data_IF_495591941159
#
_entry.id   IF_495591941159
#
_cell.length_a   1.000
_cell.length_b   1.000
_cell.length_c   1.000
_cell.angle_alpha   90.00
_cell.angle_beta   90.00
_cell.angle_gamma   90.00
#
_symmetry.space_group_name_H-M   'P 1'
#
loop_
_entity.id
_entity.type
_entity.pdbx_description
1 polymer ?
#
# COMPACT_ATOMS: atom_id res chain seq x y z
N UNK A 1 -5.04 -8.14 -12.20
CA UNK A 1 -3.47 -8.03 -12.18
C UNK A 1 -3.57 -9.46 -11.67
N UNK A 2 -3.21 -8.92 -10.01
CA UNK A 2 -2.11 -10.36 -8.93
C UNK A 2 -2.85 -11.38 -9.45
N UNK A 3 -4.12 -12.01 -9.37
CA UNK A 3 -4.77 -13.20 -9.29
C UNK A 3 -4.29 -14.25 -11.09
N UNK A 4 -4.74 -13.04 -11.88
CA UNK A 4 -4.12 -13.16 -12.93
C UNK A 4 -2.93 -13.24 -13.49
N UNK A 5 -1.69 -12.51 -13.02
CA UNK A 5 -0.75 -13.19 -12.57
C UNK A 5 -0.36 -14.32 -12.06
N UNK A 6 -1.27 -15.44 -11.38
CA UNK A 6 -1.12 -16.51 -10.67
C UNK A 6 -1.10 -16.50 -8.90
N UNK A 7 -0.56 -14.80 -8.37
CA UNK A 7 -1.41 -14.92 -6.87
C UNK A 7 -2.58 -16.07 -6.92
N UNK A 8 -2.25 -16.63 -5.93
CA UNK A 8 -3.54 -17.76 -5.36
C UNK A 8 -4.67 -16.34 -4.22
N UNK A 9 -6.05 -17.28 -4.85
CA UNK A 9 -7.16 -16.60 -4.21
C UNK A 9 -7.27 -16.54 -2.73
N UNK A 10 -6.70 -17.51 -2.22
CA UNK A 10 -6.34 -17.50 -1.01
C UNK A 10 -5.68 -16.22 -0.09
N UNK A 11 -4.51 -16.22 -0.75
CA UNK A 11 -3.28 -15.24 -0.32
C UNK A 11 -4.20 -13.40 -0.87
N UNK A 12 -5.17 -13.25 -1.24
CA UNK A 12 -5.50 -11.99 -2.08
C UNK A 12 -6.75 -11.56 -1.16
N UNK A 13 -6.69 -10.46 -0.74
CA UNK A 13 -7.54 -9.89 -0.27
C UNK A 13 -8.42 -8.91 -1.16
N UNK A 14 -9.40 -8.23 -1.51
CA UNK A 14 -10.33 -7.22 -2.16
C UNK A 14 -10.74 -6.08 -1.54
N UNK A 15 -10.70 -5.27 -1.78
CA UNK A 15 -11.42 -3.95 -1.33
C UNK A 15 -12.25 -3.51 -2.31
N UNK A 16 -13.38 -2.85 -1.79
CA UNK A 16 -13.71 -1.78 -3.01
C UNK A 16 -13.74 -0.34 -2.63
N UNK A 17 -12.71 -0.55 -1.58
CA UNK A 17 -12.20 1.61 -1.56
C UNK A 17 -10.85 1.63 -1.17
N UNK A 18 -10.32 2.72 -2.00
CA UNK A 18 -8.46 2.69 -1.11
C UNK A 18 -8.74 2.71 0.63
N UNK A 19 -9.45 3.68 1.17
CA UNK A 19 -9.81 3.48 2.62
C UNK A 19 -9.98 2.45 3.51
N UNK A 20 -10.84 1.18 3.08
CA UNK A 20 -11.00 0.21 3.21
C UNK A 20 -9.56 -0.73 3.33
N UNK A 21 -8.38 -0.59 2.28
CA UNK A 21 -7.37 -1.09 2.04
C UNK A 21 -6.18 -0.73 2.80
N UNK A 22 -6.27 0.30 2.98
CA UNK A 22 -5.82 1.25 3.78
C UNK A 22 -5.58 1.05 5.60
N UNK A 23 -6.95 0.96 5.97
CA UNK A 23 -7.30 0.49 7.69
C UNK A 23 -6.63 -0.90 7.88
N UNK A 24 -6.91 -2.00 6.42
CA UNK A 24 -6.80 -3.54 6.52
C UNK A 24 -5.29 -3.30 7.00
N UNK A 25 -4.43 -2.35 5.94
CA UNK A 25 -3.09 -2.75 6.00
C UNK A 25 -2.53 -2.36 7.29
N UNK A 26 -3.24 -1.40 7.77
CA UNK A 26 -2.35 -0.99 8.70
C UNK A 26 -2.54 -2.06 10.49
N UNK A 27 -3.09 -2.95 10.15
CA UNK A 27 -3.55 -4.16 11.48
C UNK A 27 -2.93 -5.20 10.36
N UNK A 28 -2.28 -5.70 9.20
CA UNK A 28 -1.41 -7.20 8.82
C UNK A 28 0.23 -6.04 8.88
N UNK A 29 0.80 -4.96 8.59
CA UNK A 29 1.80 -4.46 8.18
C UNK A 29 2.67 -3.78 10.08
N UNK A 30 3.71 -4.95 10.11
CA UNK A 30 4.43 -4.27 11.01
C UNK A 30 5.86 -3.82 10.88
N UNK A 31 6.60 -3.28 11.82
CA UNK A 31 7.96 -2.63 12.07
C UNK A 31 9.06 -3.86 10.98
N UNK A 32 9.68 -3.46 9.84
CA UNK A 32 11.05 -4.46 9.60
C UNK A 32 9.88 -5.08 8.10
N UNK A 33 8.68 -4.95 8.21
CA UNK A 33 8.08 -5.25 6.93
C UNK A 33 7.97 -4.69 5.66
N UNK A 34 8.47 -5.22 4.25
CA UNK A 34 8.53 -4.60 3.05
C UNK A 34 7.10 -4.66 2.21
N UNK A 35 6.39 -3.59 1.84
CA UNK A 35 5.35 -3.33 1.09
C UNK A 35 5.69 -2.97 -0.11
N UNK A 36 5.19 -3.44 -1.35
CA UNK A 36 4.80 -2.45 -2.37
C UNK A 36 4.00 -2.52 -3.03
N UNK A 37 3.52 -0.78 -3.13
CA UNK A 37 2.52 -0.08 -3.68
C UNK A 37 2.36 -0.29 -5.42
N UNK A 38 1.36 -0.66 -5.99
CA UNK A 38 1.50 -0.63 -7.49
C UNK A 38 -0.35 -0.55 -7.53
N UNK A 39 -0.19 0.54 -8.61
CA UNK A 39 -1.23 0.96 -8.94
C UNK A 39 -1.17 1.77 -10.02
N UNK A 40 -2.56 2.28 -11.15
CA UNK A 40 -2.69 3.17 -11.76
C UNK A 40 -2.94 4.27 -11.01
N UNK A 41 -2.69 5.60 -11.63
CA UNK A 41 -3.49 6.94 -11.39
C UNK A 41 -4.22 7.32 -10.97
N UNK A 42 -5.58 6.59 -11.45
CA UNK A 42 -7.00 6.42 -10.99
C UNK A 42 -7.62 5.81 -9.94
N UNK A 43 -6.50 5.23 -9.50
CA UNK A 43 -7.42 4.38 -8.05
C UNK A 43 -6.43 4.95 -6.82
N UNK A 44 -5.98 6.09 -7.13
CA UNK A 44 -5.41 7.45 -5.84
C UNK A 44 -4.63 6.39 -4.79
N UNK A 45 -3.84 5.22 -5.02
CA UNK A 45 -2.92 5.09 -4.33
C UNK A 45 -2.00 5.25 -2.93
N UNK A 46 -1.89 6.56 -3.54
CA UNK A 46 -1.45 8.03 -3.04
C UNK A 46 -2.01 7.76 -1.05
N UNK A 47 -3.50 7.70 -1.28
CA UNK A 47 -3.97 7.51 0.13
C UNK A 47 -3.81 6.55 0.87
N UNK A 48 -3.28 5.33 0.63
CA UNK A 48 -3.09 3.95 1.18
C UNK A 48 -1.30 4.20 1.28
N UNK A 49 -0.48 4.69 0.89
CA UNK A 49 0.78 5.38 1.37
C UNK A 49 0.72 6.73 2.08
N UNK A 50 0.12 7.84 1.85
CA UNK A 50 0.06 8.29 3.30
C UNK A 50 -0.68 8.25 4.15
N UNK A 51 -1.40 7.04 4.41
CA UNK A 51 -1.85 6.38 6.02
C UNK A 51 -0.71 5.79 6.22
N UNK A 52 -0.48 5.00 5.76
CA UNK A 52 0.73 4.20 6.52
C UNK A 52 1.90 4.87 7.04
N UNK A 53 2.24 5.76 6.11
CA UNK A 53 3.40 6.47 6.21
C UNK A 53 3.30 7.50 7.89
N UNK A 54 1.81 8.00 7.72
CA UNK A 54 1.51 8.68 9.30
C UNK A 54 1.56 7.81 10.66
N UNK A 55 1.20 6.40 10.03
CA UNK A 55 1.00 5.98 11.35
C UNK A 55 2.60 4.85 11.04
N UNK A 56 3.52 4.78 10.47
CA UNK A 56 4.57 3.93 10.90
C UNK A 56 5.62 4.89 10.36
N UNK A 57 5.79 5.78 10.41
CA UNK A 57 7.11 6.81 10.04
C UNK A 57 7.59 7.34 11.50
N UNK A 58 8.87 7.39 11.62
CA UNK A 58 8.69 8.54 12.79
C UNK A 58 9.40 9.83 11.60
N UNK A 59 9.05 11.16 12.52
CA UNK A 59 9.30 12.69 11.78
C UNK A 59 11.06 12.10 12.01
N UNK A 60 10.43 12.57 10.25
CA UNK A 60 12.19 13.35 9.95
C UNK A 60 12.47 11.76 8.59
N UNK A 61 11.73 10.57 9.00
CA UNK A 61 12.84 9.42 8.09
C UNK A 61 12.19 9.37 6.37
N UNK A 62 10.86 9.81 6.27
CA UNK A 62 10.63 10.25 4.90
C UNK A 62 10.96 10.53 3.59
N UNK A 63 11.83 10.00 2.79
CA UNK A 63 12.21 10.60 1.80
C UNK A 63 11.64 10.18 0.54
N UNK A 64 10.47 10.79 0.23
CA UNK A 64 9.83 10.62 -1.40
C UNK A 64 10.95 10.66 -2.13
N UNK A 65 11.11 9.61 -2.91
CA UNK A 65 12.36 9.92 -3.53
C UNK A 65 10.97 9.69 -5.38
N UNK A 66 11.02 11.09 -5.98
CA UNK A 66 10.01 11.18 -7.56
C UNK A 66 11.35 10.77 -8.08
N UNK A 67 10.90 9.33 -8.58
CA UNK A 67 11.38 9.24 -9.84
C UNK A 67 11.09 9.47 -11.09
N UNK A 68 11.45 10.60 -11.92
CA UNK A 68 10.74 11.43 -13.19
C UNK A 68 11.11 10.16 -14.14
N UNK A 69 10.26 9.73 -14.90
CA UNK A 69 10.66 9.01 -15.99
C UNK A 69 10.59 10.25 -17.48
#
# INVERSE_FOLDING_TARGET
>A
GAVWAGLPRAHTKFFATPPEAAQFLETLVSPGDLLLVKGSRGVKMEQIVDRLIARHAAPGEFLRQEVRH
#
